data_IF_998477417634
#
_entry.id   IF_998477417634
#
_cell.length_a   1.000
_cell.length_b   1.000
_cell.length_c   1.000
_cell.angle_alpha   90.00
_cell.angle_beta   90.00
_cell.angle_gamma   90.00
#
_symmetry.space_group_name_H-M   'P 1'
#
loop_
_entity.id
_entity.type
_entity.pdbx_description
1 polymer ?
#
# COMPACT_ATOMS: atom_id res chain seq x y z
N UNK A 1 4.06 -8.32 -0.17
CA UNK A 1 4.02 -8.25 1.54
C UNK A 1 2.89 -7.00 1.89
N UNK A 2 3.39 -5.72 1.47
CA UNK A 2 2.46 -4.57 1.38
C UNK A 2 1.22 -4.50 1.07
N UNK A 3 0.81 -5.32 0.55
CA UNK A 3 -1.05 -5.79 0.19
C UNK A 3 -1.95 -6.67 1.04
N UNK A 4 -0.66 -7.50 1.72
CA UNK A 4 -1.13 -8.35 2.78
C UNK A 4 -1.27 -7.61 3.91
N UNK A 5 -0.48 -6.74 4.25
CA UNK A 5 -0.31 -6.59 5.43
C UNK A 5 -1.81 -5.73 5.47
N UNK A 6 -2.04 -4.50 4.48
CA UNK A 6 -3.44 -3.92 4.56
C UNK A 6 -4.52 -4.67 4.30
N UNK A 7 -4.08 -5.53 3.92
CA UNK A 7 -5.75 -6.56 4.36
C UNK A 7 -5.87 -7.07 5.44
N UNK A 8 -4.58 -7.41 6.55
CA UNK A 8 -5.15 -7.43 7.45
C UNK A 8 -5.27 -6.51 8.31
N UNK A 9 -4.49 -5.26 8.04
CA UNK A 9 -5.29 -4.32 8.72
C UNK A 9 -6.86 -3.85 8.88
N UNK A 10 -7.59 -4.65 7.54
CA UNK A 10 -9.00 -4.68 7.29
C UNK A 10 -9.63 -5.62 7.68
N UNK A 11 -8.90 -6.58 8.44
CA UNK A 11 -9.53 -8.17 9.12
C UNK A 11 -10.16 -8.89 7.54
N UNK A 12 -9.23 -8.71 6.52
CA UNK A 12 -10.15 -9.34 5.24
C UNK A 12 -9.28 -9.87 4.28
N UNK A 13 -9.64 -11.13 3.53
CA UNK A 13 -9.01 -11.79 2.64
C UNK A 13 -8.95 -11.21 1.05
N UNK A 14 -10.31 -10.46 1.06
CA UNK A 14 -10.17 -10.16 -0.20
C UNK A 14 -10.26 -8.07 -0.60
N UNK A 15 -9.61 -7.71 0.32
CA UNK A 15 -8.88 -6.31 0.18
C UNK A 15 -8.38 -6.10 -0.96
N UNK A 16 -7.20 -6.17 -1.08
CA UNK A 16 -5.89 -5.88 -2.04
C UNK A 16 -5.74 -6.65 -2.54
N UNK A 17 -5.50 -7.32 -4.16
CA UNK A 17 -5.31 -8.39 -4.67
C UNK A 17 -3.37 -8.59 -4.00
N UNK A 18 -3.30 -10.41 -3.81
CA UNK A 18 -2.10 -10.21 -3.32
C UNK A 18 -1.42 -11.43 -3.35
N UNK A 19 -0.34 -11.72 -4.27
CA UNK A 19 0.18 -12.17 -5.09
C UNK A 19 0.42 -13.30 -4.90
N UNK A 20 0.68 -14.53 -5.71
CA UNK A 20 1.44 -15.85 -5.19
C UNK A 20 2.66 -15.77 -6.04
N UNK A 21 2.87 -14.92 -6.35
CA UNK A 21 4.40 -14.88 -7.28
C UNK A 21 5.39 -13.42 -7.06
N UNK A 22 6.62 -13.75 -7.74
CA UNK A 22 7.27 -13.08 -6.77
C UNK A 22 7.64 -11.59 -7.80
N UNK A 23 6.28 -12.24 -8.93
CA UNK A 23 6.15 -10.51 -9.68
C UNK A 23 5.53 -9.16 -8.99
N UNK A 24 5.67 -7.91 -9.50
CA UNK A 24 4.74 -7.20 -8.60
C UNK A 24 3.97 -7.15 -9.22
N UNK A 25 2.35 -7.12 -8.71
CA UNK A 25 1.44 -7.40 -8.54
C UNK A 25 0.49 -6.21 -8.83
N UNK A 26 0.76 -5.43 -7.47
CA UNK A 26 0.14 -4.01 -7.44
C UNK A 26 0.81 -3.39 -9.05
N UNK A 27 0.22 -2.43 -9.31
CA UNK A 27 1.01 -1.25 -10.71
C UNK A 27 1.03 -0.21 -10.74
N UNK A 28 1.79 0.73 -10.09
CA UNK A 28 1.05 1.95 -9.92
C UNK A 28 0.57 2.37 -8.13
N UNK A 29 -0.62 3.07 -8.60
CA UNK A 29 -0.99 3.54 -7.11
C UNK A 29 -2.57 2.99 -6.65
N UNK A 30 -2.76 2.34 -5.89
CA UNK A 30 -4.14 1.48 -5.58
C UNK A 30 -4.44 2.29 -4.02
N UNK A 31 -6.18 2.90 -4.25
CA UNK A 31 -7.16 3.38 -2.62
C UNK A 31 -8.13 2.32 -2.86
N UNK A 32 -8.23 2.12 -1.20
CA UNK A 32 -9.48 1.94 -0.75
C UNK A 32 -9.86 2.16 0.48
N UNK A 33 -10.75 3.24 -0.04
CA UNK A 33 -12.02 4.10 1.30
C UNK A 33 -12.56 2.50 2.16
N UNK A 34 -12.06 2.57 3.59
CA UNK A 34 -12.25 1.43 4.27
C UNK A 34 -14.23 2.28 5.17
N UNK A 35 -14.42 1.46 5.04
CA UNK A 35 -15.91 1.62 5.76
C UNK A 35 -16.14 1.85 7.04
N UNK A 36 -16.21 2.56 7.86
CA UNK A 36 -15.91 3.62 9.20
C UNK A 36 -16.34 2.81 9.95
N UNK A 37 -17.15 1.55 9.88
CA UNK A 37 -17.90 0.48 10.82
C UNK A 37 -16.41 -0.29 10.51
N UNK A 38 -15.72 -0.53 10.09
CA UNK A 38 -14.62 -1.56 9.62
C UNK A 38 -13.31 -0.74 10.57
N UNK A 39 -12.85 0.41 10.42
CA UNK A 39 -12.05 0.77 10.33
C UNK A 39 -11.99 2.87 10.27
N UNK A 40 -11.82 3.28 11.45
CA UNK A 40 -12.08 5.12 11.51
C UNK A 40 -10.57 5.62 12.46
N UNK A 41 -10.58 6.62 12.06
CA UNK A 41 -9.26 7.43 12.95
C UNK A 41 -9.89 7.46 14.43
N UNK A 42 -8.70 7.40 14.95
CA UNK A 42 -9.05 7.83 16.73
C UNK A 42 -10.04 9.43 17.00
N UNK A 43 -10.03 9.97 15.74
CA UNK A 43 -10.65 11.18 15.82
C UNK A 43 -12.29 11.25 15.27
N UNK A 44 -12.14 9.87 14.79
CA UNK A 44 -13.41 9.33 13.87
C UNK A 44 -13.43 9.31 12.45
N UNK A 45 -12.39 9.92 11.68
CA UNK A 45 -11.78 10.68 10.50
C UNK A 45 -12.00 8.94 9.79
N UNK A 46 -12.18 9.21 8.29
CA UNK A 46 -12.69 8.28 7.06
C UNK A 46 -11.16 7.63 7.18
N UNK A 47 -10.81 6.60 7.02
CA UNK A 47 -9.42 6.12 6.70
C UNK A 47 -10.02 5.56 5.26
N UNK A 48 -8.42 5.92 4.15
CA UNK A 48 -8.13 5.24 3.18
C UNK A 48 -6.95 4.66 3.35
N UNK A 49 -6.63 3.39 2.85
CA UNK A 49 -5.77 2.62 2.51
C UNK A 49 -5.07 2.93 1.29
N UNK A 50 -3.94 3.06 0.87
CA UNK A 50 -3.63 3.39 0.07
C UNK A 50 -2.20 2.37 -0.04
N UNK A 51 -2.53 1.26 -1.46
CA UNK A 51 -1.68 0.21 -1.51
C UNK A 51 -0.46 0.39 -2.67
N UNK A 52 1.07 0.70 -3.20
CA UNK A 52 1.89 0.92 -3.75
C UNK A 52 2.37 -0.29 -4.44
N UNK A 53 2.98 -0.15 -6.02
CA UNK A 53 3.95 -0.77 -6.66
C UNK A 53 4.89 -0.95 -6.01
N UNK A 54 5.71 -2.17 -5.92
CA UNK A 54 6.79 -2.72 -4.92
C UNK A 54 8.08 -1.78 -5.74
N UNK A 55 9.08 -1.48 -5.43
CA UNK A 55 10.14 -0.96 -5.97
C UNK A 55 11.15 -1.95 -6.75
N UNK A 56 11.91 -1.65 -7.60
CA UNK A 56 12.30 -2.68 -8.84
C UNK A 56 11.63 -3.39 -9.66
N UNK A 57 10.17 -3.11 -9.24
CA UNK A 57 9.45 -3.95 -10.39
C UNK A 57 10.19 -4.28 -11.71
N UNK A 58 9.49 -5.34 -12.30
CA UNK A 58 9.80 -5.82 -13.87
C UNK A 58 9.67 -4.77 -15.10
N UNK A 59 10.92 -4.01 -15.58
CA UNK A 59 10.85 -2.57 -16.39
C UNK A 59 10.40 -1.38 -15.70
N UNK A 60 10.30 -1.87 -14.39
CA UNK A 60 10.56 0.33 -13.47
C UNK A 60 11.98 0.56 -13.33
N UNK A 61 11.52 1.87 -13.83
CA UNK A 61 12.87 2.69 -13.79
C UNK A 61 13.30 3.30 -12.46
N UNK A 62 14.25 3.43 -11.73
CA UNK A 62 14.40 4.29 -10.48
C UNK A 62 13.65 5.62 -10.37
N UNK A 63 13.52 6.30 -11.92
CA UNK A 63 12.96 7.40 -11.65
C UNK A 63 11.21 6.99 -11.27
N UNK A 64 10.72 5.91 -12.07
CA UNK A 64 9.16 5.50 -11.74
C UNK A 64 9.02 5.55 -10.34
N UNK A 65 10.04 4.38 -9.94
CA UNK A 65 10.03 4.20 -8.52
C UNK A 65 10.12 5.27 -7.22
N UNK A 66 10.89 6.13 -7.50
CA UNK A 66 10.87 7.73 -6.58
C UNK A 66 9.68 8.41 -6.99
N UNK A 67 9.07 8.55 -8.27
CA UNK A 67 7.80 9.11 -8.37
C UNK A 67 6.97 8.35 -7.40
N UNK A 68 6.38 7.30 -7.88
CA UNK A 68 5.55 6.28 -6.92
C UNK A 68 5.81 6.67 -5.21
N UNK A 69 6.69 6.72 -5.08
CA UNK A 69 7.28 6.37 -3.78
C UNK A 69 6.61 8.11 -3.23
N UNK A 70 7.34 9.48 -3.98
CA UNK A 70 7.12 10.83 -3.43
C UNK A 70 5.56 10.74 -3.71
N UNK A 71 4.87 10.48 -4.68
CA UNK A 71 3.54 10.78 -4.77
C UNK A 71 2.49 10.28 -3.45
N UNK A 72 3.21 8.70 -2.87
CA UNK A 72 2.95 8.12 -1.95
C UNK A 72 2.88 8.96 -0.47
N UNK A 73 3.99 9.08 -0.70
CA UNK A 73 4.75 10.28 0.82
C UNK A 73 3.57 11.41 1.23
N UNK A 74 3.90 12.36 0.05
CA UNK A 74 2.92 13.31 -0.10
C UNK A 74 1.12 13.37 0.11
N UNK A 75 0.75 11.63 -0.03
CA UNK A 75 -0.62 11.65 -0.30
C UNK A 75 -0.81 11.41 1.31
N UNK A 76 0.07 10.44 1.88
CA UNK A 76 -0.12 9.70 3.82
C UNK A 76 -0.12 11.15 4.25
N UNK A 77 -1.18 10.27 4.90
CA UNK A 77 -0.70 11.31 6.55
C UNK A 77 0.09 10.14 7.53
N UNK A 78 -0.09 9.04 6.86
CA UNK A 78 1.32 7.85 7.86
C UNK A 78 1.54 7.10 6.85
N UNK A 79 2.67 7.04 6.66
CA UNK A 79 3.68 6.19 5.93
C UNK A 79 4.51 5.27 6.06
N UNK A 80 3.93 4.08 5.78
CA UNK A 80 5.23 2.57 6.08
C UNK A 80 5.57 2.21 4.85
N UNK A 81 6.98 2.57 5.55
CA UNK A 81 7.85 1.84 4.96
C UNK A 81 8.60 0.03 5.16
N UNK A 82 7.80 -0.53 4.22
CA UNK A 82 7.85 -2.11 4.52
C UNK A 82 8.98 -2.61 3.72
N UNK A 83 10.36 -3.13 4.21
CA UNK A 83 11.33 -3.65 3.75
C UNK A 83 11.71 -5.05 4.64
N UNK A 84 12.47 -5.96 4.08
CA UNK A 84 12.54 -7.46 4.66
C UNK A 84 14.00 -6.92 5.45
N UNK A 85 14.72 -6.36 5.42
CA UNK A 85 16.02 -6.23 6.07
C UNK A 85 15.71 -4.93 7.47
N UNK A 86 16.38 -5.58 8.26
CA UNK A 86 16.87 -4.48 9.43
C UNK A 86 17.92 -3.57 8.92
N UNK A 87 17.68 -2.07 9.69
CA UNK A 87 19.08 -1.68 9.68
C UNK A 87 20.24 -2.40 10.40
#
# INVERSE_FOLDING_TARGET
GKSFLLNVLLDSTHGFPVGSRPEPETRGIWFRVVPKSKLKGVDGSQVILVDTEGFYGEGATRLYDAKVFAISALLSSHLVYNTLRTL
#
